data_IF_813077834778
#
_entry.id   IF_813077834778
#
_cell.length_a   1.000
_cell.length_b   1.000
_cell.length_c   1.000
_cell.angle_alpha   90.00
_cell.angle_beta   90.00
_cell.angle_gamma   90.00
#
_symmetry.space_group_name_H-M   'P 1'
#
loop_
_entity.id
_entity.type
_entity.pdbx_description
1 polymer ?
#
# COMPACT_ATOMS: atom_id res chain seq x y z
N UNK A 1 0.81 -6.41 1.58
CA UNK A 1 1.72 -6.03 0.93
C UNK A 1 2.61 -6.42 1.33
N UNK A 2 3.89 -6.31 0.85
CA UNK A 2 5.07 -6.90 0.13
C UNK A 2 6.53 -6.22 0.50
N UNK A 3 7.29 -6.97 1.35
CA UNK A 3 8.09 -6.44 1.67
C UNK A 3 9.99 -6.22 0.14
N UNK A 4 10.06 -5.41 0.14
CA UNK A 4 11.39 -5.07 -0.57
C UNK A 4 12.37 -5.09 0.48
N UNK A 5 13.81 -5.87 -0.05
CA UNK A 5 14.86 -5.64 0.46
C UNK A 5 16.01 -4.89 -0.25
N UNK A 6 16.99 -4.58 0.78
CA UNK A 6 18.51 -3.86 0.29
C UNK A 6 19.21 -5.11 -0.34
N UNK A 7 20.74 -4.67 -0.77
CA UNK A 7 21.50 -5.74 -0.87
C UNK A 7 22.05 -6.88 0.13
N UNK A 8 21.42 -7.17 0.95
CA UNK A 8 21.68 -8.00 1.90
C UNK A 8 20.25 -8.96 2.20
N UNK A 9 19.06 -9.12 1.40
CA UNK A 9 18.10 -9.64 1.17
C UNK A 9 17.24 -9.75 2.23
N UNK A 10 17.02 -10.77 2.25
CA UNK A 10 15.95 -11.41 3.58
C UNK A 10 16.71 -11.65 4.92
N UNK A 11 17.91 -11.48 4.58
CA UNK A 11 18.72 -11.19 6.10
C UNK A 11 18.80 -10.22 6.81
N UNK A 12 18.81 -9.02 5.44
CA UNK A 12 18.91 -7.42 5.95
C UNK A 12 17.35 -6.92 6.59
N UNK A 13 17.42 -5.97 7.00
CA UNK A 13 16.19 -5.03 7.21
C UNK A 13 15.23 -4.98 6.27
N UNK A 14 13.97 -4.88 6.49
CA UNK A 14 13.37 -4.29 5.36
C UNK A 14 13.38 -2.99 4.55
N UNK A 15 13.57 -2.73 3.47
CA UNK A 15 13.97 -1.49 2.76
C UNK A 15 12.73 -0.60 2.65
N UNK A 16 11.94 -1.56 2.39
CA UNK A 16 10.76 -0.67 1.94
C UNK A 16 9.25 -1.36 1.75
N UNK A 17 8.38 -1.19 2.12
CA UNK A 17 7.20 -1.86 2.20
C UNK A 17 6.05 -1.46 0.69
N UNK A 18 5.55 -2.64 -0.29
CA UNK A 18 4.82 -1.89 -1.34
C UNK A 18 3.37 -2.73 -1.48
N UNK A 19 2.61 -2.11 -1.93
CA UNK A 19 1.10 -2.42 -2.13
C UNK A 19 0.90 -3.26 -3.18
N UNK A 20 0.48 -4.67 -2.94
CA UNK A 20 0.55 -5.45 -4.45
C UNK A 20 -0.95 -5.77 -4.29
N UNK A 21 -1.54 -6.07 -5.46
CA UNK A 21 -2.81 -6.50 -5.72
C UNK A 21 -3.26 -8.58 -5.46
N UNK A 22 -4.16 -8.73 -4.95
CA UNK A 22 -4.22 -10.62 -4.94
C UNK A 22 -2.56 -11.25 -4.33
N UNK A 23 -1.30 -10.26 -3.89
CA UNK A 23 -0.07 -11.03 -3.32
C UNK A 23 0.35 -11.24 -4.09
N UNK A 24 0.37 -10.66 -5.65
CA UNK A 24 1.11 -10.66 -6.86
C UNK A 24 2.58 -10.37 -6.33
N UNK A 25 3.44 -10.88 -7.16
CA UNK A 25 5.06 -10.42 -6.68
C UNK A 25 5.42 -8.94 -7.38
N UNK A 26 4.03 -8.24 -8.09
CA UNK A 26 4.58 -7.38 -8.71
C UNK A 26 3.99 -6.02 -7.42
N UNK A 27 4.07 -5.09 -7.26
CA UNK A 27 4.24 -3.79 -6.36
C UNK A 27 3.41 -2.51 -7.34
N UNK A 28 2.41 -2.24 -6.99
CA UNK A 28 1.37 -1.03 -7.77
C UNK A 28 2.10 -0.20 -8.43
N UNK A 29 4.09 0.11 -8.01
CA UNK A 29 4.59 0.94 -8.49
C UNK A 29 5.33 -0.02 -9.78
N UNK A 30 5.30 -0.80 -9.58
CA UNK A 30 5.67 -2.17 -11.16
C UNK A 30 7.16 -2.53 -10.58
N UNK A 31 7.22 -2.50 -9.01
CA UNK A 31 8.35 -3.33 -9.03
C UNK A 31 8.37 -4.47 -8.92
N UNK A 32 9.06 -5.70 -8.78
CA UNK A 32 9.19 -6.96 -8.34
C UNK A 32 10.00 -7.09 -7.35
N UNK A 33 9.13 -8.26 -6.38
CA UNK A 33 9.45 -8.25 -5.49
C UNK A 33 9.26 -9.88 -5.23
N UNK A 34 10.26 -10.33 -4.51
CA UNK A 34 10.84 -11.66 -4.19
C UNK A 34 9.64 -12.39 -3.63
N UNK A 35 9.18 -13.76 -4.19
CA UNK A 35 8.23 -14.86 -3.37
C UNK A 35 8.13 -14.72 -1.99
N UNK A 36 9.45 -14.87 -1.53
CA UNK A 36 9.70 -15.35 -0.30
C UNK A 36 10.03 -14.01 0.52
N UNK A 37 9.82 -12.86 0.02
CA UNK A 37 9.36 -11.50 1.00
C UNK A 37 8.26 -11.47 2.18
N UNK A 38 8.86 -11.12 3.39
CA UNK A 38 8.13 -10.82 4.51
C UNK A 38 6.41 -9.87 3.37
N UNK A 39 5.42 -11.12 4.07
CA UNK A 39 3.62 -10.01 3.91
C UNK A 39 3.29 -9.23 4.87
N UNK A 40 2.35 -8.43 4.97
CA UNK A 40 1.41 -7.91 5.85
C UNK A 40 0.36 -6.83 5.21
N UNK A 41 -0.71 -7.31 6.27
CA UNK A 41 -1.99 -6.45 5.40
C UNK A 41 -1.41 -5.32 5.05
N UNK A 42 -2.79 -4.49 4.43
CA UNK A 42 -2.90 -3.38 3.72
C UNK A 42 -3.26 -2.24 4.58
N UNK A 43 -3.45 -2.63 5.45
CA UNK A 43 -4.06 -1.88 6.85
C UNK A 43 -3.27 -0.90 7.56
N UNK A 44 -2.18 -2.47 7.52
CA UNK A 44 -0.71 -1.60 8.85
C UNK A 44 -0.47 -0.74 7.66
N UNK A 45 -0.49 0.01 6.72
CA UNK A 45 0.26 1.22 6.06
C UNK A 45 0.18 2.17 6.56
N UNK A 46 1.74 2.71 6.74
CA UNK A 46 1.75 3.96 7.68
C UNK A 46 1.89 3.32 9.17
N UNK A 47 1.71 2.33 9.83
CA UNK A 47 2.05 2.03 11.15
C UNK A 47 3.34 0.84 11.35
N UNK A 48 3.81 0.70 10.18
CA UNK A 48 5.40 0.11 10.14
C UNK A 48 6.18 1.11 10.49
N UNK A 49 7.77 0.54 11.13
CA UNK A 49 8.55 1.55 11.25
C UNK A 49 9.79 1.97 10.20
N UNK A 50 9.22 1.34 9.27
CA UNK A 50 10.04 0.93 7.80
C UNK A 50 9.32 1.84 7.17
N UNK A 51 10.02 1.94 6.03
CA UNK A 51 9.45 2.99 4.71
C UNK A 51 8.15 2.48 4.01
N UNK A 52 6.78 3.43 3.34
CA UNK A 52 6.24 2.59 2.57
C UNK A 52 6.60 3.47 1.57
N UNK A 53 6.26 2.66 0.31
CA UNK A 53 6.68 3.13 -1.09
C UNK A 53 5.24 4.40 -1.47
N UNK A 54 5.46 5.47 -1.61
CA UNK A 54 4.73 6.54 -1.96
C UNK A 54 3.78 6.17 -3.05
N UNK A 55 4.26 5.84 -4.22
CA UNK A 55 4.10 5.59 -5.23
C UNK A 55 2.47 4.57 -5.34
N UNK A 56 3.22 3.38 -4.52
CA UNK A 56 2.32 2.68 -4.38
C UNK A 56 1.04 2.77 -3.46
N UNK A 57 0.88 3.85 -2.52
CA UNK A 57 0.33 4.82 -1.65
C UNK A 57 -0.74 5.05 -2.18
N UNK A 58 -0.22 6.08 -3.34
CA UNK A 58 -1.08 6.81 -4.22
C UNK A 58 -1.81 6.22 -5.14
N UNK A 59 -1.31 5.43 -5.87
CA UNK A 59 -2.25 4.06 -6.75
C UNK A 59 -3.25 3.84 -5.87
N UNK A 60 -3.12 3.36 -4.61
CA UNK A 60 -4.14 2.33 -3.65
C UNK A 60 -5.10 3.71 -3.47
N UNK A 61 -4.98 4.89 -3.05
CA UNK A 61 -5.41 5.99 -2.57
C UNK A 61 -6.70 6.53 -3.72
N UNK A 62 -6.05 6.64 -5.01
CA UNK A 62 -6.92 6.43 -6.21
C UNK A 62 -7.78 5.58 -6.60
N UNK A 63 -7.22 4.15 -6.55
CA UNK A 63 -8.37 2.52 -6.51
C UNK A 63 -9.31 2.71 -5.68
N UNK A 64 -9.15 3.02 -4.48
CA UNK A 64 -10.15 3.03 -3.58
C UNK A 64 -11.07 3.84 -4.02
N UNK A 65 -12.81 3.18 -4.73
CA UNK A 65 -13.79 3.64 -5.41
C UNK A 65 -13.97 4.59 -4.21
N UNK A 66 -14.42 6.44 -4.70
CA UNK A 66 -14.96 7.16 -4.11
C UNK A 66 -16.13 6.45 -4.07
N UNK A 67 -16.31 5.99 -2.63
CA UNK A 67 -18.02 5.80 -2.18
C UNK A 67 -18.99 7.07 -2.03
N UNK A 68 -19.39 7.37 -2.95
CA UNK A 68 -19.99 9.01 -3.32
C UNK A 68 -21.80 7.83 -2.09
N UNK A 69 -22.11 6.97 -2.34
CA UNK A 69 -23.20 6.18 -1.38
C UNK A 69 -22.92 6.23 -0.17
N UNK A 70 -21.60 6.44 0.34
CA UNK A 70 -21.15 6.26 1.82
C UNK A 70 -21.04 7.89 2.17
N UNK A 71 -20.78 8.88 1.47
CA UNK A 71 -20.92 9.98 1.37
C UNK A 71 -21.65 10.93 0.96
N UNK A 72 -23.20 10.56 1.17
CA UNK A 72 -24.16 11.58 0.72
C UNK A 72 -23.85 12.55 0.74
N UNK A 73 -23.72 13.71 -0.16
CA UNK A 73 -23.70 14.69 -0.73
C UNK A 73 -23.71 15.96 -0.01
N UNK A 74 -25.50 15.50 0.38
CA UNK A 74 -26.43 16.36 0.93
C UNK A 74 -25.77 16.72 2.59
N UNK A 75 -24.92 15.85 2.99
CA UNK A 75 -24.49 15.90 4.59
C UNK A 75 -24.11 17.34 4.49
N UNK A 76 -22.64 17.29 3.98
CA UNK A 76 -22.20 18.63 3.48
C UNK A 76 -22.47 19.88 3.07
N UNK A 77 -23.36 19.86 2.26
CA UNK A 77 -24.42 21.20 1.80
C UNK A 77 -25.56 21.51 2.59
N UNK A 78 -25.67 21.10 3.75
CA UNK A 78 -26.81 21.92 5.27
C UNK A 78 -25.84 22.61 5.81
N UNK A 79 -24.52 23.19 5.82
CA UNK A 79 -24.24 24.36 6.49
C UNK A 79 -24.42 25.52 5.76
N UNK A 80 -25.17 25.73 5.01
CA UNK A 80 -25.35 27.54 4.24
C UNK A 80 -26.79 27.58 4.86
#
# INVERSE_FOLDING_TARGET
MRAEYGDQGRSGPVKQWHLVQNEKLVGLCGRDLAEDSATMESTEWGRTGERCCRSCGVIWFQSVPFLADEHDRSTYLKSG
#
